data_IF_762368746499
#
_entry.id   IF_762368746499
#
_cell.length_a   1.000
_cell.length_b   1.000
_cell.length_c   1.000
_cell.angle_alpha   90.00
_cell.angle_beta   90.00
_cell.angle_gamma   90.00
#
_symmetry.space_group_name_H-M   'P 1'
#
loop_
_entity.id
_entity.type
_entity.pdbx_description
1 polymer ?
#
# COMPACT_ATOMS: atom_id res chain seq x y z
N UNK A 1 -12.43 -0.59 -6.22
CA UNK A 1 -11.33 -0.73 -6.64
C UNK A 1 -10.73 -2.24 -6.77
N UNK A 2 -10.41 -3.12 -5.80
CA UNK A 2 -10.19 -4.58 -6.21
C UNK A 2 -11.03 -5.72 -7.17
N UNK A 3 -12.21 -4.86 -7.77
CA UNK A 3 -13.23 -5.84 -8.51
C UNK A 3 -12.55 -5.44 -10.15
N UNK A 4 -11.90 -4.23 -10.39
CA UNK A 4 -11.24 -3.55 -11.49
C UNK A 4 -9.81 -4.13 -11.99
N UNK A 5 -9.43 -3.71 -10.58
CA UNK A 5 -7.99 -4.32 -10.74
C UNK A 5 -7.87 -6.06 -10.84
N UNK A 6 -8.94 -6.16 -10.44
CA UNK A 6 -8.84 -8.06 -10.81
C UNK A 6 -9.29 -8.47 -12.03
N UNK A 7 -9.97 -7.64 -12.65
CA UNK A 7 -10.47 -7.65 -14.19
C UNK A 7 -9.19 -7.57 -14.97
N UNK A 8 -8.33 -6.70 -14.68
CA UNK A 8 -7.34 -6.01 -15.79
C UNK A 8 -6.30 -7.31 -14.99
N UNK A 9 -6.48 -8.04 -13.84
CA UNK A 9 -4.93 -9.40 -13.46
C UNK A 9 -5.25 -10.51 -14.56
N UNK A 10 -6.57 -10.68 -14.76
CA UNK A 10 -7.32 -11.22 -15.71
C UNK A 10 -7.05 -11.40 -17.13
N UNK A 11 -6.93 -10.27 -17.66
CA UNK A 11 -6.26 -10.05 -18.79
C UNK A 11 -5.28 -9.73 -19.18
N UNK A 12 -3.71 -10.54 -18.31
CA UNK A 12 -2.64 -10.26 -17.96
C UNK A 12 -1.82 -8.98 -17.64
N UNK A 13 -2.51 -7.92 -17.49
CA UNK A 13 -1.95 -6.38 -16.79
C UNK A 13 -1.35 -6.54 -15.98
N UNK A 14 -0.66 -5.76 -15.37
CA UNK A 14 0.44 -5.88 -13.67
C UNK A 14 -0.77 -4.94 -13.18
N UNK A 15 -0.61 -5.12 -12.36
CA UNK A 15 -1.03 -4.62 -10.71
C UNK A 15 -0.37 -4.35 -9.97
N UNK A 16 0.63 -2.86 -9.20
CA UNK A 16 1.32 -2.49 -8.53
C UNK A 16 0.48 -1.84 -7.49
N UNK A 17 0.78 -1.79 -6.38
CA UNK A 17 0.52 -1.01 -5.04
C UNK A 17 1.67 -0.64 -4.45
N UNK A 18 1.79 0.29 -3.62
CA UNK A 18 2.77 0.50 -2.52
C UNK A 18 2.35 1.19 -1.39
N UNK A 19 3.03 0.42 -0.32
CA UNK A 19 2.41 1.03 0.93
C UNK A 19 3.54 1.88 1.25
N UNK A 20 3.72 2.99 1.56
CA UNK A 20 5.02 4.11 1.74
C UNK A 20 4.64 4.53 3.34
N UNK A 21 5.92 4.23 4.29
CA UNK A 21 6.08 4.52 4.85
C UNK A 21 5.08 2.90 5.95
N UNK A 22 5.63 1.84 5.30
CA UNK A 22 4.95 0.60 6.26
C UNK A 22 5.41 0.57 7.58
N UNK A 23 6.18 0.60 8.25
CA UNK A 23 6.89 0.18 9.70
C UNK A 23 6.99 -1.27 9.82
N UNK A 24 6.35 -1.72 10.63
CA UNK A 24 6.37 -3.43 11.03
C UNK A 24 5.38 -4.19 9.80
N UNK A 25 5.16 -3.80 8.91
CA UNK A 25 4.73 -4.57 7.76
C UNK A 25 3.08 -4.86 7.71
N UNK A 26 2.63 -4.07 9.44
CA UNK A 26 1.24 -4.60 9.62
C UNK A 26 0.27 -4.04 8.21
N UNK A 27 0.85 -2.75 7.48
CA UNK A 27 -0.82 -2.73 6.82
C UNK A 27 -0.46 -3.15 5.75
N UNK A 28 0.81 -3.68 4.76
CA UNK A 28 1.04 -4.21 3.75
C UNK A 28 0.46 -5.75 4.03
N UNK A 29 0.36 -6.31 4.79
CA UNK A 29 0.22 -7.47 5.28
C UNK A 29 -2.13 -7.37 5.30
N UNK A 30 -1.94 -6.42 5.48
CA UNK A 30 -3.37 -6.38 5.66
C UNK A 30 -4.02 -6.00 4.48
N UNK A 31 -3.30 -5.37 3.54
CA UNK A 31 -3.39 -4.92 1.88
C UNK A 31 -3.19 -6.40 1.22
N UNK A 32 -2.49 -7.04 1.11
CA UNK A 32 -2.06 -8.41 0.87
C UNK A 32 -3.56 -9.50 1.07
N UNK A 33 -3.79 -9.28 2.74
CA UNK A 33 -5.44 -10.03 2.85
C UNK A 33 -6.54 -9.75 2.22
N UNK A 34 -6.99 -7.89 1.96
CA UNK A 34 -8.32 -8.06 1.09
C UNK A 34 -7.72 -8.13 -0.03
N UNK A 35 -6.48 -8.38 -0.24
CA UNK A 35 -6.30 -8.54 -1.89
C UNK A 35 -7.01 -10.22 -2.20
N UNK A 36 -6.59 -10.51 -1.32
CA UNK A 36 -6.72 -12.33 -1.80
C UNK A 36 -8.05 -12.99 -1.24
N UNK A 37 -8.86 -11.81 -0.33
CA UNK A 37 -10.31 -12.25 0.01
C UNK A 37 -11.16 -11.70 -0.96
N UNK A 38 -10.67 -10.72 -1.63
CA UNK A 38 -11.46 -10.10 -2.81
C UNK A 38 -11.40 -11.15 -4.63
N UNK A 39 -10.08 -11.56 -4.30
CA UNK A 39 -9.19 -12.21 -5.27
C UNK A 39 -8.77 -13.30 -5.08
N UNK A 40 -9.12 -14.36 -4.32
CA UNK A 40 -7.87 -15.41 -3.52
C UNK A 40 -7.00 -16.40 -4.62
N UNK A 41 -7.01 -15.49 -6.25
CA UNK A 41 -6.08 -16.41 -7.31
C UNK A 41 -5.19 -15.04 -7.51
N UNK A 42 -5.18 -14.14 -6.68
CA UNK A 42 -4.14 -12.97 -7.11
C UNK A 42 -2.67 -13.45 -7.07
N UNK A 43 -2.37 -14.22 -6.18
CA UNK A 43 -1.07 -14.21 -6.46
C UNK A 43 -0.53 -15.76 -7.54
N UNK A 44 -0.76 -15.80 -8.38
CA UNK A 44 -1.06 -16.48 -9.86
C UNK A 44 -1.00 -15.55 -10.51
N UNK A 45 -1.00 -14.68 -10.57
CA UNK A 45 -1.20 -12.93 -11.64
C UNK A 45 0.16 -12.09 -10.99
N UNK A 46 0.24 -11.32 -12.27
CA UNK A 46 0.94 -10.11 -12.15
C UNK A 46 0.75 -9.14 -11.25
N UNK A 47 0.71 -9.58 -10.05
CA UNK A 47 0.34 -8.31 -8.58
C UNK A 47 1.63 -8.24 -7.86
N UNK A 48 1.95 -6.80 -7.34
CA UNK A 48 3.20 -6.77 -6.52
C UNK A 48 2.67 -5.23 -5.26
N UNK A 49 3.21 -5.72 -4.33
CA UNK A 49 3.06 -5.02 -3.52
C UNK A 49 4.28 -4.23 -2.52
N UNK A 50 4.76 -3.29 -3.25
CA UNK A 50 5.51 -2.69 -3.02
C UNK A 50 5.62 -2.38 -1.01
N UNK A 51 6.19 -2.41 -0.58
CA UNK A 51 6.18 -1.96 0.74
C UNK A 51 7.70 -1.71 1.27
N UNK A 52 7.10 -0.29 1.70
CA UNK A 52 8.58 0.78 2.12
C UNK A 52 8.76 1.34 3.11
N UNK A 53 9.86 1.45 4.01
CA UNK A 53 10.36 2.60 5.21
C UNK A 53 11.24 2.66 5.36
N UNK A 54 11.82 4.05 6.21
CA UNK A 54 13.13 4.74 6.38
C UNK A 54 13.65 3.56 7.38
N UNK A 55 13.22 3.19 8.35
CA UNK A 55 13.35 1.86 9.85
C UNK A 55 14.16 0.88 9.41
N UNK A 56 15.08 0.64 8.64
CA UNK A 56 15.79 -0.90 8.90
C UNK A 56 15.10 -1.62 9.67
N UNK A 57 15.28 -1.55 10.60
CA UNK A 57 14.28 -2.36 11.92
C UNK A 57 12.90 -3.04 11.63
N UNK A 58 12.33 -2.00 11.14
CA UNK A 58 10.70 -1.99 10.69
C UNK A 58 10.93 -3.32 9.67
N UNK A 59 11.37 -2.74 8.84
CA UNK A 59 11.80 -3.47 7.50
C UNK A 59 11.63 -5.08 7.66
N UNK A 60 12.64 -5.18 8.95
CA UNK A 60 13.35 -6.58 9.39
C UNK A 60 12.47 -7.30 9.92
N UNK A 61 11.63 -6.80 10.94
CA UNK A 61 10.27 -7.10 11.32
C UNK A 61 9.29 -7.83 10.84
N UNK A 62 8.77 -6.66 9.13
CA UNK A 62 7.95 -6.38 8.75
C UNK A 62 8.09 -7.91 7.60
N UNK A 63 9.66 -7.84 7.32
CA UNK A 63 9.86 -9.49 6.44
C UNK A 63 9.68 -10.67 7.03
N UNK A 64 9.74 -10.50 8.76
CA UNK A 64 9.40 -11.80 9.41
C UNK A 64 7.73 -11.85 9.57
N UNK A 65 7.04 -11.40 9.31
CA UNK A 65 5.72 -11.18 9.45
C UNK A 65 5.34 -11.93 10.46
N UNK A 66 5.60 -11.69 11.74
CA UNK A 66 5.77 -12.39 12.89
C UNK A 66 4.90 -11.49 13.73
N UNK A 67 3.90 -11.69 14.30
CA UNK A 67 2.89 -10.78 15.26
C UNK A 67 2.69 -11.58 16.51
N UNK A 68 2.64 -10.63 17.56
CA UNK A 68 1.98 -11.27 19.03
C UNK A 68 0.44 -12.08 18.63
N UNK A 69 0.34 -13.24 19.28
CA UNK A 69 -0.65 -14.00 19.29
C UNK A 69 -2.12 -12.63 19.68
N UNK A 70 -1.91 -12.00 20.71
CA UNK A 70 -2.84 -11.02 21.35
C UNK A 70 -3.21 -10.12 19.81
N UNK A 71 -2.13 -9.71 18.87
CA UNK A 71 -2.74 -8.76 17.81
C UNK A 71 -3.27 -9.49 16.98
N UNK A 72 -2.66 -10.86 16.82
CA UNK A 72 -3.70 -11.83 15.43
C UNK A 72 -4.88 -12.26 15.77
N UNK A 73 -5.35 -12.16 17.00
CA UNK A 73 -6.81 -12.70 17.99
C UNK A 73 -7.20 -11.87 17.42
N UNK A 74 -6.93 -10.26 17.27
CA UNK A 74 -8.52 -9.30 17.10
C UNK A 74 -8.29 -9.26 15.36
N UNK A 75 -7.77 -10.13 14.55
CA UNK A 75 -8.41 -10.06 13.19
C UNK A 75 -9.70 -10.71 13.12
N UNK A 76 -10.28 -10.28 12.28
CA UNK A 76 -11.46 -11.58 11.64
C UNK A 76 -11.12 -13.21 11.39
N UNK A 77 -11.94 -14.09 12.28
CA UNK A 77 -11.64 -15.51 12.25
C UNK A 77 -11.35 -16.06 10.79
N UNK A 78 -11.83 -15.53 10.17
CA UNK A 78 -11.48 -15.94 8.39
C UNK A 78 -10.35 -15.61 7.90
N UNK A 79 -9.90 -13.98 8.23
CA UNK A 79 -8.59 -13.75 7.61
C UNK A 79 -7.29 -14.49 8.45
N UNK A 80 -7.63 -14.34 9.92
CA UNK A 80 -6.28 -15.44 10.80
C UNK A 80 -6.21 -17.15 10.64
N UNK A 81 -7.51 -16.75 10.50
CA UNK A 81 -6.92 -18.93 10.55
C UNK A 81 -6.59 -19.28 9.15
N UNK A 82 -6.99 -18.26 7.75
CA UNK A 82 -6.27 -18.61 6.45
C UNK A 82 -5.10 -18.20 6.14
N UNK A 83 -4.87 -16.69 6.89
CA UNK A 83 -3.14 -16.67 6.48
C UNK A 83 -2.13 -16.20 7.43
N UNK A 84 -2.76 -16.73 8.94
CA UNK A 84 -1.60 -16.70 9.88
C UNK A 84 -1.57 -18.09 10.54
N UNK A 85 -0.55 -18.33 10.49
CA UNK A 85 -0.13 -19.90 11.31
C UNK A 85 0.63 -19.62 13.04
N UNK A 86 -0.37 -20.19 14.05
CA UNK A 86 -0.08 -19.86 15.28
C UNK A 86 1.37 -21.29 15.72
N UNK A 87 2.37 -20.17 16.25
CA UNK A 87 3.63 -20.54 16.22
C UNK A 87 4.49 -19.69 17.80
N UNK A 88 3.94 -20.66 18.84
CA UNK A 88 4.25 -20.43 20.23
C UNK A 88 3.04 -19.59 20.45
N UNK A 89 3.71 -18.18 20.75
CA UNK A 89 2.66 -17.08 21.16
C UNK A 89 2.95 -15.93 20.26
N UNK A 90 2.67 -16.58 18.84
CA UNK A 90 2.79 -15.47 17.69
C UNK A 90 1.59 -15.84 16.95
N UNK A 91 1.36 -15.46 15.79
CA UNK A 91 0.95 -15.55 14.49
C UNK A 91 1.75 -15.04 13.46
N UNK A 92 1.96 -16.23 12.55
CA UNK A 92 3.30 -15.89 11.48
C UNK A 92 2.31 -16.27 10.31
N UNK A 93 2.78 -14.86 9.19
CA UNK A 93 2.31 -14.62 7.76
C UNK A 93 2.39 -15.99 7.05
N UNK A 94 1.63 -16.35 6.40
CA UNK A 94 1.68 -17.54 5.33
C UNK A 94 2.20 -16.93 4.12
N UNK A 95 2.65 -18.03 3.80
CA UNK A 95 4.05 -17.74 2.48
C UNK A 95 2.96 -17.33 1.37
N UNK A 96 1.76 -17.25 1.15
CA UNK A 96 1.11 -16.89 -0.15
C UNK A 96 1.05 -15.47 0.22
N UNK A 97 0.90 -14.73 1.69
CA UNK A 97 0.80 -13.09 1.92
C UNK A 97 2.37 -12.64 1.27
N UNK A 98 3.50 -13.60 1.85
CA UNK A 98 4.88 -12.65 1.80
C UNK A 98 4.71 -12.81 0.56
N UNK A 99 4.34 -13.84 -0.78
CA UNK A 99 4.97 -13.91 -2.06
C UNK A 99 4.78 -12.27 -2.66
N UNK A 100 3.28 -11.60 -2.11
CA UNK A 100 2.63 -10.73 -2.81
C UNK A 100 3.47 -9.17 -2.48
N UNK A 101 4.34 -9.54 -1.28
CA UNK A 101 5.05 -7.82 -1.16
C UNK A 101 6.78 -8.40 -0.63
N UNK A 102 6.80 -7.13 -1.56
CA UNK A 102 8.34 -7.08 -1.40
C UNK A 102 9.04 -5.71 -0.64
N UNK A 103 9.67 -5.42 0.36
CA UNK A 103 9.84 -5.11 1.30
C UNK A 103 11.22 -4.51 1.22
N UNK A 104 11.60 -2.81 1.18
CA UNK A 104 12.43 -2.13 0.40
C UNK A 104 12.81 -1.17 1.42
N UNK A 105 14.17 -0.85 1.82
CA UNK A 105 14.30 0.89 2.40
C UNK A 105 14.19 1.95 1.36
N UNK A 106 13.59 2.68 2.08
CA UNK A 106 13.46 4.08 1.19
C UNK A 106 12.88 5.41 1.86
N UNK A 107 13.73 5.86 1.58
CA UNK A 107 13.60 7.72 2.49
C UNK A 107 12.55 8.25 1.24
N UNK A 108 11.21 8.89 1.59
CA UNK A 108 10.17 9.53 1.21
C UNK A 108 11.11 10.92 0.40
N UNK A 109 12.29 11.49 1.29
CA UNK A 109 12.40 12.51 0.90
C UNK A 109 13.52 12.42 -0.32
N UNK A 110 13.98 11.36 -0.71
CA UNK A 110 15.44 11.05 -1.32
C UNK A 110 14.50 10.91 -3.05
N UNK A 111 14.96 10.89 -4.14
CA UNK A 111 14.59 10.18 -5.38
C UNK A 111 13.87 9.00 -5.48
N UNK A 112 13.24 8.37 -5.96
CA UNK A 112 11.85 7.36 -5.75
C UNK A 112 12.81 6.47 -7.25
N UNK A 113 13.78 5.73 -7.28
CA UNK A 113 14.11 4.74 -8.12
C UNK A 113 12.34 3.71 -8.95
N UNK A 114 11.53 4.42 -9.22
CA UNK A 114 10.85 4.12 -9.88
C UNK A 114 10.54 3.64 -11.42
N UNK A 115 10.46 2.80 -11.90
CA UNK A 115 10.28 2.84 -14.06
C UNK A 115 8.79 2.46 -14.24
N UNK A 116 7.85 2.02 -12.86
CA UNK A 116 6.57 1.99 -13.47
C UNK A 116 5.07 2.41 -12.43
N UNK A 117 4.38 3.14 -12.41
CA UNK A 117 3.55 3.69 -12.05
C UNK A 117 2.42 2.66 -10.97
N UNK A 118 1.97 3.16 -10.09
CA UNK A 118 1.51 2.50 -9.06
C UNK A 118 -0.33 2.62 -9.49
N UNK A 119 -0.79 1.56 -9.11
CA UNK A 119 -2.25 1.37 -9.41
C UNK A 119 -2.87 1.43 -7.76
N UNK A 120 -2.34 1.81 -6.84
CA UNK A 120 -2.53 2.09 -5.35
C UNK A 120 -1.64 2.78 -4.72
N UNK A 121 -1.67 3.36 -4.28
CA UNK A 121 -0.80 4.00 -3.12
C UNK A 121 -1.18 3.98 -1.85
N UNK A 122 -0.96 3.34 -0.65
CA UNK A 122 -0.88 3.61 0.61
C UNK A 122 -0.02 4.71 1.12
N UNK A 123 -0.10 5.68 1.93
CA UNK A 123 0.65 6.53 2.92
C UNK A 123 -0.11 7.38 3.72
N UNK A 124 -0.25 6.54 4.81
CA UNK A 124 -1.20 6.75 6.12
C UNK A 124 -0.23 7.29 7.22
N UNK A 125 -0.97 8.32 8.23
CA UNK A 125 -0.16 8.33 9.40
C UNK A 125 1.36 8.87 9.18
N UNK A 126 2.12 8.93 8.38
CA UNK A 126 3.44 9.48 7.92
C UNK A 126 3.99 10.75 7.70
N UNK A 127 2.84 11.40 6.80
CA UNK A 127 3.54 12.86 6.37
C UNK A 127 2.36 13.71 7.65
N UNK A 128 1.96 13.18 8.58
CA UNK A 128 1.97 13.91 9.98
C UNK A 128 3.11 14.46 10.79
N UNK A 129 4.15 13.66 10.64
CA UNK A 129 5.64 14.05 10.69
C UNK A 129 6.03 15.27 10.03
N UNK A 130 6.04 15.69 9.16
CA UNK A 130 6.25 16.29 7.68
C UNK A 130 5.61 18.14 7.82
N UNK A 131 6.56 19.23 7.25
CA UNK A 131 5.99 20.44 7.53
C UNK A 131 5.09 20.27 6.44
N UNK A 132 4.23 21.13 6.23
CA UNK A 132 3.23 21.81 4.82
C UNK A 132 3.80 21.34 3.54
N UNK A 133 4.54 22.79 3.41
CA UNK A 133 5.61 22.50 2.31
C UNK A 133 5.87 20.82 1.66
N UNK A 134 6.07 20.52 2.50
CA UNK A 134 7.04 18.93 2.38
C UNK A 134 5.87 18.31 1.83
N UNK A 135 5.05 18.17 2.80
CA UNK A 135 4.03 17.30 2.57
C UNK A 135 3.62 17.74 0.58
N UNK A 136 3.00 18.84 1.14
CA UNK A 136 2.67 19.27 -0.45
C UNK A 136 3.53 18.76 -1.76
N UNK A 137 5.30 18.75 -1.29
CA UNK A 137 5.69 18.35 -2.21
C UNK A 137 5.69 16.25 -2.80
N UNK A 138 5.54 16.00 -1.37
CA UNK A 138 5.47 14.19 -1.46
C UNK A 138 3.72 13.87 -2.38
N UNK A 139 2.74 14.83 -2.17
CA UNK A 139 1.78 14.68 -2.54
C UNK A 139 2.03 14.38 -4.20
N UNK A 140 2.55 15.64 -4.38
CA UNK A 140 3.60 16.14 -6.26
C UNK A 140 3.68 14.93 -6.29
N UNK A 141 4.73 14.44 -5.86
CA UNK A 141 5.28 13.62 -6.51
C UNK A 141 4.47 11.88 -6.44
N UNK A 142 3.65 11.67 -5.80
CA UNK A 142 2.66 10.60 -5.67
C UNK A 142 1.83 10.58 -7.09
N UNK A 143 1.13 12.07 -7.24
CA UNK A 143 0.71 11.85 -8.68
C UNK A 143 1.98 11.78 -9.72
N UNK A 144 2.87 11.83 -10.00
CA UNK A 144 3.88 11.69 -11.16
C UNK A 144 4.30 10.07 -11.17
N UNK A 145 4.08 9.41 -9.87
CA UNK A 145 4.34 7.97 -9.90
C UNK A 145 2.84 6.75 -9.65
N UNK A 146 1.45 7.64 -9.99
CA UNK A 146 0.36 7.38 -9.72
C UNK A 146 -0.24 7.04 -11.35
N UNK A 147 -0.64 6.10 -11.45
CA UNK A 147 -1.45 5.64 -12.84
C UNK A 147 -2.76 6.98 -13.02
N UNK A 148 -3.22 7.64 -13.89
CA UNK A 148 -4.45 7.98 -14.39
C UNK A 148 -5.59 6.91 -13.82
N UNK A 149 -6.71 7.30 -13.37
CA UNK A 149 -7.34 6.71 -12.49
C UNK A 149 -7.25 6.11 -11.40
N UNK A 150 -5.74 5.85 -10.78
CA UNK A 150 -4.95 5.07 -9.82
C UNK A 150 -5.93 6.14 -8.04
N UNK A 151 -5.53 5.43 -7.54
CA UNK A 151 -5.75 5.82 -5.86
C UNK A 151 -5.04 5.63 -4.52
N UNK A 152 -4.95 7.04 -4.21
CA UNK A 152 -4.11 7.61 -3.24
C UNK A 152 -4.76 7.17 -1.66
N UNK A 153 -4.56 6.28 -0.45
CA UNK A 153 -5.22 6.55 0.48
C UNK A 153 -3.99 7.20 1.75
N UNK A 154 -4.73 7.79 2.57
CA UNK A 154 -4.27 8.62 2.93
C UNK A 154 -4.56 8.42 4.24
N UNK A 155 -3.98 8.74 5.76
CA UNK A 155 -4.37 8.53 6.84
C UNK A 155 -5.75 9.50 7.12
N UNK A 156 -6.44 9.62 8.31
CA UNK A 156 -7.21 10.68 8.96
C UNK A 156 -7.19 11.77 9.18
N UNK A 157 -6.08 11.89 9.75
CA UNK A 157 -5.08 13.13 10.59
C UNK A 157 -4.64 13.86 8.96
N UNK A 158 -4.48 13.28 8.09
CA UNK A 158 -3.73 13.54 6.62
C UNK A 158 -4.65 14.55 6.11
N UNK A 159 -4.19 15.58 5.29
CA UNK A 159 -4.96 16.44 3.67
C UNK A 159 -3.97 16.60 2.91
N UNK A 160 -4.57 15.85 1.31
CA UNK A 160 -3.86 16.67 0.25
C UNK A 160 -4.06 17.88 0.40
N UNK A 161 -2.78 18.26 -0.26
CA UNK A 161 -2.53 19.99 -0.33
C UNK A 161 -1.25 20.81 -1.38
N UNK A 162 -1.85 21.60 -1.41
CA UNK A 162 -0.40 22.13 -2.71
C UNK A 162 -1.03 22.05 -4.01
N UNK A 163 -0.07 21.37 -5.28
CA UNK A 163 -0.27 21.62 -6.42
C UNK A 163 -0.99 20.45 -6.88
N UNK A 164 -1.26 19.38 -5.90
CA UNK A 164 -1.29 17.79 -6.28
C UNK A 164 -2.87 17.99 -5.96
N UNK A 165 -3.88 18.83 -5.66
CA UNK A 165 -5.12 19.33 -5.43
C UNK A 165 -5.93 18.81 -6.74
N UNK A 166 -5.10 20.07 -7.44
CA UNK A 166 -5.92 19.68 -8.95
C UNK A 166 -5.63 18.30 -9.91
N UNK A 167 -4.82 17.44 -9.32
CA UNK A 167 -4.32 15.95 -10.08
C UNK A 167 -5.33 15.16 -9.18
N UNK A 168 -5.74 14.92 -7.59
CA UNK A 168 -6.46 14.38 -6.88
C UNK A 168 -7.59 14.41 -6.36
N UNK A 169 -8.58 14.19 -7.44
CA UNK A 169 -9.93 14.44 -6.91
C UNK A 169 -10.48 13.34 -5.91
N UNK A 170 -10.79 14.16 -4.55
CA UNK A 170 -11.40 13.14 -3.11
C UNK A 170 -12.91 12.59 -3.48
N UNK A 171 -12.52 11.33 -3.32
CA UNK A 171 -13.74 10.34 -3.44
C UNK A 171 -14.44 9.50 -2.05
N UNK A 172 -13.47 10.05 -0.90
CA UNK A 172 -13.80 9.54 0.29
C UNK A 172 -12.56 10.75 1.72
N UNK A 173 -13.36 10.47 2.93
CA UNK A 173 -12.89 11.16 3.83
C UNK A 173 -11.37 10.97 3.68
N UNK A 174 -10.53 9.69 2.98
CA UNK A 174 -9.39 9.41 3.38
C UNK A 174 -8.63 8.95 1.81
N UNK A 175 -9.08 8.61 0.26
CA UNK A 175 -9.14 8.31 -0.38
C UNK A 175 -9.51 9.31 -1.88
N UNK A 176 -8.18 9.60 -2.63
CA UNK A 176 -7.98 10.04 -3.16
C UNK A 176 -8.21 9.19 -5.14
N UNK A 177 -8.14 10.09 -6.01
CA UNK A 177 -8.30 9.29 -7.12
C UNK A 177 -7.62 10.26 -8.28
N UNK A 178 -6.71 9.66 -8.78
CA UNK A 178 -5.57 10.32 -9.65
C UNK A 178 -6.35 10.62 -10.81
N UNK A 179 -6.65 12.18 -11.41
CA UNK A 179 -7.26 12.32 -12.65
C UNK A 179 -6.59 13.46 -13.15
N UNK A 180 -5.18 13.25 -13.70
CA UNK A 180 -4.81 14.63 -14.35
C UNK A 180 -5.23 15.77 -15.21
N UNK A 181 -5.26 16.90 -14.97
CA UNK A 181 -5.58 17.47 -15.34
C UNK A 181 -4.67 18.88 -16.96
N UNK A 182 -4.06 17.21 -17.41
CA UNK A 182 -3.41 17.65 -18.74
C UNK A 182 -3.55 16.83 -19.75
N UNK A 183 -4.23 15.85 -19.40
CA UNK A 183 -4.64 14.84 -20.46
C UNK A 183 -5.32 14.66 -20.62
N UNK A 184 -6.02 15.14 -22.20
CA UNK A 184 -7.12 15.41 -22.92
C UNK A 184 -6.03 15.78 -24.13
N UNK A 185 -5.43 15.03 -25.00
CA UNK A 185 -4.99 14.99 -26.44
C UNK A 185 -5.02 13.66 -27.10
#
# INVERSE_FOLDING_TARGET
VMPVLAERLKRGESVRMWSAGCSDGREPYTIACTVLQAFPEAARYNLKILASDLDHNSLEKAKEGRYSAEMVSRMPPAIRDRYFKRVGDSGEASQQLRDLIAFRFLNLLNDWPFKQKFDVIFCRNVLIYFEQDLQAQIFSRFCSVLKPGGHLYIGHSERVSGPAMKDLRQIGITSYRHEPTGGIK
#
